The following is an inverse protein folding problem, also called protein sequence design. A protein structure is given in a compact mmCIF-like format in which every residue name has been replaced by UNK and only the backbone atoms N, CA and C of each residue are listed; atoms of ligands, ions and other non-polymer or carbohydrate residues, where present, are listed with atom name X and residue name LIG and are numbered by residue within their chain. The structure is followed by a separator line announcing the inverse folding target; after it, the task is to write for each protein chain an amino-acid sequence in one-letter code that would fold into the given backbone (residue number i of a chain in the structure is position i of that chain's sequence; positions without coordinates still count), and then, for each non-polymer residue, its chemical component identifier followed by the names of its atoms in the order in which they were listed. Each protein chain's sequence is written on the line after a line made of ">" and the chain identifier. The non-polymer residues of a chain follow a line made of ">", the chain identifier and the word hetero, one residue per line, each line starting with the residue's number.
data_IF_422659018603
#
_entry.id   IF_422659018603
#
_cell.length_a   1.000
_cell.length_b   1.000
_cell.length_c   1.000
_cell.angle_alpha   90.00
_cell.angle_beta   90.00
_cell.angle_gamma   90.00
#
_symmetry.space_group_name_H-M   'P 1'
#
loop_
_entity.id
_entity.type
_entity.pdbx_description
1 polymer ?
#
# COMPACT_ATOMS: atom_id res chain seq x y z
N UNK A 1 -6.93 -1.36 -40.08
CA UNK A 1 -6.65 -1.06 -39.96
C UNK A 1 -6.87 -1.16 -39.13
N UNK A 2 -6.84 -0.53 -38.97
CA UNK A 2 -7.07 -0.58 -37.93
C UNK A 2 -7.46 -1.07 -37.28
N UNK A 3 -7.93 -1.37 -37.70
CA UNK A 3 -8.67 -1.59 -37.55
C UNK A 3 -8.35 -2.51 -36.44
N UNK A 4 -8.83 -2.48 -36.55
CA UNK A 4 -8.18 -3.70 -35.96
C UNK A 4 -7.94 -3.40 -34.78
N UNK A 5 -7.97 -2.44 -35.38
CA UNK A 5 -7.00 -2.20 -34.45
C UNK A 5 -7.84 -1.70 -33.80
N UNK A 6 -8.13 -1.27 -33.49
CA UNK A 6 -8.79 -1.38 -32.61
C UNK A 6 -8.72 -1.88 -31.92
N UNK A 7 -7.76 -2.43 -31.23
CA UNK A 7 -7.02 -2.30 -30.53
C UNK A 7 -7.83 -2.30 -29.17
N UNK A 8 -8.14 -1.23 -29.08
CA UNK A 8 -8.72 -1.32 -27.87
C UNK A 8 -10.24 -0.17 -27.79
N UNK A 9 -10.85 -1.33 -26.74
CA UNK A 9 -12.38 -0.82 -26.84
C UNK A 9 -12.34 0.27 -26.44
N UNK A 10 -13.21 1.51 -26.15
CA UNK A 10 -14.20 2.11 -25.62
C UNK A 10 -13.66 1.91 -24.15
N UNK A 11 -13.96 0.89 -23.14
CA UNK A 11 -14.10 0.00 -22.12
C UNK A 11 -12.52 0.39 -21.70
N UNK A 12 -11.74 -0.15 -22.20
CA UNK A 12 -10.16 0.18 -21.95
C UNK A 12 -8.97 1.13 -22.11
N UNK A 13 -10.06 2.48 -23.01
CA UNK A 13 -9.60 3.45 -22.64
C UNK A 13 -10.18 4.16 -21.90
N UNK A 14 -11.49 3.67 -21.20
CA UNK A 14 -11.76 4.52 -19.85
C UNK A 14 -10.98 4.04 -18.88
N UNK A 15 -10.95 2.89 -18.86
CA UNK A 15 -10.09 2.29 -17.67
C UNK A 15 -8.60 2.82 -17.63
N UNK A 16 -8.04 2.99 -19.06
CA UNK A 16 -6.69 4.14 -19.00
C UNK A 16 -6.77 5.36 -18.35
N UNK A 17 -7.77 5.73 -19.03
CA UNK A 17 -8.18 7.69 -18.14
C UNK A 17 -8.52 7.53 -16.47
N UNK A 18 -9.08 6.42 -15.74
CA UNK A 18 -9.30 6.15 -14.71
C UNK A 18 -7.94 5.90 -13.94
N UNK A 19 -7.17 5.03 -14.34
CA UNK A 19 -5.73 4.94 -13.61
C UNK A 19 -5.10 5.55 -13.94
N UNK A 20 -4.95 6.46 -15.21
CA UNK A 20 -4.77 8.25 -14.78
C UNK A 20 -4.79 8.95 -14.19
N UNK A 21 -5.91 9.00 -13.86
CA UNK A 21 -6.27 10.44 -12.99
C UNK A 21 -6.27 9.68 -11.69
N UNK A 22 -6.29 8.50 -11.26
CA UNK A 22 -5.71 7.92 -10.01
C UNK A 22 -4.03 8.31 -9.81
N UNK A 23 -3.80 8.03 -10.47
CA UNK A 23 -2.25 8.06 -10.51
C UNK A 23 -1.80 9.32 -10.54
N UNK A 24 -2.30 10.42 -11.00
CA UNK A 24 -2.40 11.89 -10.89
C UNK A 24 -2.26 12.31 -9.59
N UNK A 25 -3.89 11.73 -8.77
CA UNK A 25 -4.44 11.55 -7.64
C UNK A 25 -2.91 12.03 -6.38
N UNK A 26 -2.47 9.98 -6.55
CA UNK A 26 -1.53 10.21 -5.93
C UNK A 26 -0.36 10.79 -6.20
N UNK A 27 0.00 10.78 -7.06
CA UNK A 27 1.94 11.87 -7.13
C UNK A 27 1.37 13.20 -7.02
N UNK A 28 0.29 13.81 -6.72
CA UNK A 28 -0.08 15.31 -5.98
C UNK A 28 0.21 14.81 -4.84
N UNK A 29 -0.37 14.02 -4.44
CA UNK A 29 -0.51 13.90 -2.91
C UNK A 29 1.37 13.56 -2.37
N UNK A 30 1.86 12.94 -3.29
CA UNK A 30 2.77 12.94 -2.95
C UNK A 30 3.83 14.11 -2.85
N UNK A 31 3.72 15.04 -4.22
CA UNK A 31 4.38 16.37 -4.12
C UNK A 31 3.81 17.14 -2.68
N UNK A 32 2.87 17.27 -2.36
CA UNK A 32 2.22 18.20 -1.64
C UNK A 32 2.32 17.39 -0.10
N UNK A 33 2.29 16.52 0.05
CA UNK A 33 2.74 15.62 1.29
C UNK A 33 4.49 15.41 1.00
N UNK A 34 5.29 16.21 0.34
CA UNK A 34 6.24 15.84 0.07
C UNK A 34 7.50 15.76 1.36
N UNK A 35 7.23 15.52 2.65
CA UNK A 35 7.77 15.61 3.59
C UNK A 35 8.08 14.81 4.42
N UNK A 36 6.87 13.64 4.21
CA UNK A 36 6.73 12.57 4.46
C UNK A 36 7.75 11.48 3.61
N UNK A 37 9.01 11.46 4.33
CA UNK A 37 9.95 11.01 4.21
C UNK A 37 10.29 9.23 4.04
N UNK A 38 9.45 8.92 4.69
CA UNK A 38 9.30 7.69 5.14
C UNK A 38 8.05 6.66 4.80
N UNK A 39 8.38 6.76 3.58
CA UNK A 39 7.82 5.27 2.57
C UNK A 39 8.09 4.24 3.25
N UNK A 40 8.83 3.73 3.76
CA UNK A 40 8.95 2.50 4.40
C UNK A 40 8.51 2.18 5.84
N UNK A 41 7.86 1.11 5.84
CA UNK A 41 7.32 0.64 7.27
C UNK A 41 8.10 0.66 8.05
N UNK A 42 8.38 0.69 9.85
CA UNK A 42 8.75 0.83 10.98
C UNK A 42 8.39 -0.45 11.05
N UNK A 43 9.46 -1.25 11.93
CA UNK A 43 9.09 -2.71 12.86
C UNK A 43 7.94 -2.53 13.81
N UNK A 44 7.24 -3.03 13.66
CA UNK A 44 6.37 -3.57 14.49
C UNK A 44 6.74 -3.50 16.06
N UNK A 45 5.93 -3.03 17.34
CA UNK A 45 6.52 -2.63 18.14
C UNK A 45 6.20 -4.05 19.37
N UNK A 46 6.83 -4.12 20.61
CA UNK A 46 5.80 -5.16 21.24
C UNK A 46 4.55 -5.36 21.48
N UNK A 47 4.42 -3.37 22.17
CA UNK A 47 2.77 -3.61 21.84
C UNK A 47 2.05 -3.06 20.80
N UNK A 48 2.28 -2.72 19.44
CA UNK A 48 1.53 -3.17 18.75
C UNK A 48 1.11 -4.82 18.25
N UNK A 49 1.86 -5.78 18.73
CA UNK A 49 1.65 -7.30 18.71
C UNK A 49 0.53 -7.77 19.78
N UNK A 50 0.85 -6.77 20.87
CA UNK A 50 0.26 -7.22 21.59
C UNK A 50 -1.87 -7.07 21.52
N UNK A 51 -1.85 -6.24 20.22
CA UNK A 51 -2.90 -5.44 20.31
C UNK A 51 -3.68 -6.23 19.78
N UNK A 52 -5.09 -6.70 19.93
CA UNK A 52 -6.14 -7.91 19.67
C UNK A 52 -6.98 -7.56 18.20
N UNK A 53 -6.37 -7.78 16.96
CA UNK A 53 -7.02 -6.96 15.94
C UNK A 53 -8.74 -7.76 15.34
N UNK A 54 -9.82 -7.29 15.14
CA UNK A 54 -11.10 -7.42 15.18
C UNK A 54 -11.22 -7.94 13.73
N UNK A 55 -10.01 -7.68 12.52
CA UNK A 55 -10.33 -7.95 11.42
C UNK A 55 -8.93 -8.05 10.67
N UNK A 56 -9.20 -8.80 9.45
CA UNK A 56 -7.69 -9.19 8.96
C UNK A 56 -6.79 -8.07 8.10
N UNK A 57 -8.13 -6.83 8.37
CA UNK A 57 -7.74 -5.61 7.18
C UNK A 57 -6.86 -4.83 8.31
N UNK A 58 -6.74 -4.95 9.93
CA UNK A 58 -6.53 -4.36 10.49
C UNK A 58 -4.86 -4.79 10.76
N UNK A 59 -4.76 -6.10 10.43
CA UNK A 59 -3.28 -6.64 10.37
C UNK A 59 -2.57 -5.86 9.44
N UNK A 60 -3.25 -6.13 8.47
CA UNK A 60 -2.24 -5.52 6.69
C UNK A 60 -1.96 -4.21 7.08
N UNK A 61 -3.18 -3.21 7.65
CA UNK A 61 -2.81 -1.92 7.78
C UNK A 61 -1.64 -1.47 8.94
N UNK A 62 -1.59 -2.12 10.18
CA UNK A 62 -0.73 -2.45 11.01
C UNK A 62 1.01 -2.77 10.71
N UNK A 63 0.98 -3.88 9.57
CA UNK A 63 1.86 -4.05 9.20
C UNK A 63 2.51 -3.33 8.34
N UNK A 64 1.92 -2.58 7.44
CA UNK A 64 2.09 -1.59 6.74
C UNK A 64 2.50 0.22 7.00
N UNK A 65 1.51 0.35 7.77
CA UNK A 65 1.69 1.69 8.32
C UNK A 65 1.52 2.08 9.75
N UNK A 66 1.32 0.76 10.21
CA UNK A 66 1.82 1.07 11.96
C UNK A 66 0.40 1.32 12.83
N UNK A 67 -0.47 1.47 12.03
CA UNK A 67 -1.88 2.00 12.94
C UNK A 67 -2.87 1.38 12.36
N UNK A 68 -4.16 1.09 12.68
CA UNK A 68 -5.43 0.66 12.30
C UNK A 68 -5.93 1.73 11.75
N UNK A 69 -7.24 1.33 10.84
CA UNK A 69 -7.68 2.04 10.18
C UNK A 69 -8.53 3.08 11.41
N UNK A 70 -9.12 2.55 12.00
CA UNK A 70 -9.90 3.53 13.05
C UNK A 70 -9.07 4.47 14.09
N UNK A 71 -7.70 4.47 14.08
CA UNK A 71 -6.27 5.03 14.85
C UNK A 71 -6.27 5.88 13.99
N UNK A 72 -6.26 5.97 12.66
CA UNK A 72 -5.56 6.59 11.48
C UNK A 72 -7.23 7.87 11.24
N UNK A 73 -8.15 7.05 11.17
CA UNK A 73 -9.20 8.41 11.39
C UNK A 73 -9.24 9.09 12.74
N UNK A 74 -9.25 8.56 13.71
CA UNK A 74 -8.96 9.84 14.61
C UNK A 74 -7.79 10.44 15.13
N UNK A 75 -7.01 10.26 14.51
CA UNK A 75 -5.58 11.16 13.95
C UNK A 75 -5.83 12.15 12.84
N UNK A 76 -7.37 11.98 12.10
CA UNK A 76 -6.56 12.68 10.58
C UNK A 76 -8.61 12.92 10.85
N UNK A 77 -8.89 13.63 11.64
CA UNK A 77 -10.82 14.08 11.82
C UNK A 77 -11.50 14.48 10.82
N UNK A 78 -10.77 15.47 10.04
CA UNK A 78 -11.25 16.73 9.45
C UNK A 78 -10.85 15.50 7.50
N UNK A 79 -10.14 14.55 8.00
CA UNK A 79 -10.15 14.22 6.42
C UNK A 79 -11.23 12.95 5.92
N UNK A 80 -11.96 12.84 4.81
CA UNK A 80 -12.37 11.96 4.59
C UNK A 80 -11.91 10.34 3.83
N UNK A 81 -12.74 9.39 3.89
CA UNK A 81 -12.46 8.22 3.39
C UNK A 81 -11.11 7.30 4.76
N UNK A 82 -10.29 6.33 3.86
CA UNK A 82 -9.53 6.06 5.01
C UNK A 82 -8.34 5.74 4.95
N UNK A 83 -7.75 5.29 5.42
CA UNK A 83 -5.88 5.57 5.48
C UNK A 83 -5.32 4.69 4.01
N UNK A 84 -6.14 3.65 3.44
CA UNK A 84 -5.93 3.39 2.06
C UNK A 84 -6.23 4.05 1.19
N UNK A 85 -6.71 5.03 1.23
CA UNK A 85 -6.93 6.33 -0.03
C UNK A 85 -6.00 7.24 -0.15
N UNK A 86 -5.11 7.59 1.10
CA UNK A 86 -4.19 8.28 1.08
C UNK A 86 -2.69 7.75 1.19
N UNK A 87 -2.51 6.49 0.87
CA UNK A 87 -1.54 5.02 0.39
C UNK A 87 -0.92 5.61 -0.82
N UNK A 88 0.04 5.27 -0.87
CA UNK A 88 1.18 5.92 -2.22
C UNK A 88 1.05 4.32 -3.12
N UNK A 89 1.25 4.45 -4.57
CA UNK A 89 1.23 3.34 -5.16
C UNK A 89 1.85 2.16 -5.23
N UNK A 90 3.33 2.17 -4.39
CA UNK A 90 4.42 1.50 -4.19
C UNK A 90 3.37 0.77 -2.97
N UNK A 91 2.89 1.50 -1.44
CA UNK A 91 2.10 1.32 -0.88
C UNK A 91 0.77 0.18 -1.23
N UNK A 92 0.14 0.44 -2.32
CA UNK A 92 -1.02 -0.66 -2.53
C UNK A 92 -0.34 -1.58 -3.13
N UNK A 93 0.82 -1.25 -3.98
CA UNK A 93 1.06 -3.14 -4.68
C UNK A 93 2.26 -3.86 -3.53
N UNK A 94 2.15 -2.89 -1.91
CA UNK A 94 2.63 -3.86 -1.00
C UNK A 94 2.01 -4.69 -0.74
N UNK A 95 0.49 -3.69 -0.30
CA UNK A 95 -0.74 -4.20 0.48
C UNK A 95 -1.36 -5.34 -0.77
N UNK A 96 -1.05 -5.36 -2.00
CA UNK A 96 -1.54 -6.24 -2.95
C UNK A 96 -1.07 -7.59 -2.00
N UNK A 97 -0.25 -7.56 -2.73
CA UNK A 97 1.15 -8.42 -2.36
C UNK A 97 1.01 -9.54 -0.95
N UNK A 98 0.96 -8.06 0.45
CA UNK A 98 0.63 -8.65 1.62
C UNK A 98 -0.99 -9.46 1.80
N UNK A 99 -2.27 -9.30 1.28
CA UNK A 99 -3.11 -10.20 0.95
C UNK A 99 -3.46 -10.82 0.50
N UNK A 100 -2.15 -11.64 -0.55
CA UNK A 100 -2.22 -12.94 -1.12
C UNK A 100 -1.44 -13.66 -0.01
N UNK A 101 -0.49 -13.21 0.61
CA UNK A 101 0.91 -14.05 1.60
C UNK A 101 -0.14 -14.28 2.80
N UNK A 102 -0.92 -13.40 3.08
CA UNK A 102 -1.58 -12.96 4.32
C UNK A 102 -2.39 -14.72 4.26
N UNK A 103 -3.39 -14.67 3.04
CA UNK A 103 -3.80 -15.64 2.61
C UNK A 103 -3.26 -17.33 2.95
N UNK A 104 -2.00 -17.31 2.66
CA UNK A 104 -1.45 -18.40 2.62
C UNK A 104 -0.62 -18.71 3.81
N UNK A 105 -0.57 -17.94 4.72
CA UNK A 105 -0.26 -17.73 5.78
C UNK A 105 -1.43 -18.47 7.00
N UNK A 106 -2.58 -18.00 6.57
CA UNK A 106 -3.93 -18.47 7.12
C UNK A 106 -4.59 -19.59 6.81
N UNK A 107 -3.85 -19.84 5.45
CA UNK A 107 -3.98 -21.65 5.15
C UNK A 107 -3.07 -22.40 6.32
N UNK A 108 -2.00 -22.03 6.32
CA UNK A 108 -0.82 -22.66 6.82
C UNK A 108 -0.95 -22.73 8.80
N UNK A 109 -2.05 -21.98 9.38
CA UNK A 109 -2.42 -21.93 10.42
C UNK A 109 -1.77 -21.16 11.31
N UNK A 110 -1.18 -20.00 10.59
CA UNK A 110 -0.21 -19.44 11.49
C UNK A 110 -0.90 -18.17 12.11
N UNK A 111 -0.80 -17.77 13.69
CA UNK A 111 -1.70 -17.44 14.56
C UNK A 111 -1.70 -15.34 13.91
N UNK A 112 -2.59 -14.59 14.36
CA UNK A 112 -2.70 -13.30 14.02
C UNK A 112 -1.31 -12.57 14.18
N UNK A 113 -0.66 -12.85 15.46
CA UNK A 113 0.66 -12.27 16.46
C UNK A 113 1.80 -12.66 15.24
N UNK A 114 2.18 -13.88 14.52
CA UNK A 114 3.09 -13.71 14.00
C UNK A 114 2.56 -13.51 12.52
N UNK A 115 1.85 -13.99 12.04
CA UNK A 115 1.44 -13.02 10.63
C UNK A 115 1.37 -11.58 10.37
N UNK A 116 1.23 -10.72 11.55
CA UNK A 116 1.78 -9.40 11.74
C UNK A 116 3.22 -8.82 11.88
N UNK A 117 4.02 -9.82 12.33
CA UNK A 117 5.48 -9.98 12.11
C UNK A 117 6.09 -9.99 11.31
N UNK A 118 5.65 -11.21 10.25
CA UNK A 118 5.87 -12.03 8.91
C UNK A 118 5.43 -10.73 8.12
N UNK A 119 4.04 -10.47 8.36
CA UNK A 119 3.66 -9.40 6.97
C UNK A 119 4.36 -7.82 6.92
N UNK A 120 4.87 -7.62 8.56
CA UNK A 120 5.67 -5.97 8.29
C UNK A 120 6.85 -6.26 8.24
N UNK A 121 7.66 -7.42 8.10
CA UNK A 121 8.73 -7.82 7.85
C UNK A 121 9.05 -7.87 5.96
N UNK A 122 7.94 -8.43 5.34
CA UNK A 122 7.53 -8.36 4.67
C UNK A 122 7.44 -7.04 3.47
N UNK A 123 6.72 -5.97 4.43
CA UNK A 123 5.90 -4.84 3.88
C UNK A 123 7.90 -3.53 4.07
N UNK A 124 8.36 -3.71 4.93
CA UNK A 124 9.63 -3.84 4.72
C UNK A 124 10.70 -3.28 4.21
N UNK A 125 10.49 -5.34 3.08
CA UNK A 125 11.76 -5.48 2.30
C UNK A 125 11.25 -4.83 1.31
N UNK A 126 9.80 -5.03 0.74
CA UNK A 126 9.16 -5.02 -0.53
C UNK A 126 8.89 -3.28 -0.53
N UNK A 127 9.14 -2.67 0.26
CA UNK A 127 8.40 -1.57 0.10
C UNK A 127 10.31 -0.91 -0.15
N UNK A 128 11.44 -1.47 0.41
CA UNK A 128 12.75 -0.44 0.10
C UNK A 128 13.26 -0.78 -0.98
N UNK A 129 12.85 -2.29 -1.85
CA UNK A 129 12.76 -2.68 -3.15
C UNK A 129 12.20 -1.42 -4.21
N UNK A 130 10.78 -1.54 -4.35
CA UNK A 130 10.28 -0.48 -4.90
C UNK A 130 10.78 0.87 -4.47
N UNK A 131 10.70 1.27 -3.50
CA UNK A 131 11.62 2.38 -3.37
C UNK A 131 12.79 2.78 -3.99
N UNK A 132 13.52 1.91 -4.02
CA UNK A 132 14.93 1.97 -4.18
C UNK A 132 14.79 1.98 -5.96
N UNK A 133 13.92 1.25 -6.34
CA UNK A 133 13.58 0.76 -7.82
C UNK A 133 13.29 2.83 -8.27
N UNK A 134 12.34 2.78 -7.73
CA UNK A 134 11.95 4.45 -8.28
C UNK A 134 13.35 5.46 -7.89
N UNK A 135 13.83 5.66 -7.23
CA UNK A 135 15.31 5.92 -6.83
C UNK A 135 15.84 5.61 -8.01
N UNK A 136 15.89 4.60 -8.33
CA UNK A 136 17.24 4.04 -9.73
C UNK A 136 16.97 4.40 -10.96
N UNK A 137 15.53 4.38 -11.18
CA UNK A 137 14.46 5.14 -12.23
C UNK A 137 15.21 6.71 -12.50
N UNK A 138 14.86 7.41 -11.08
CA UNK A 138 15.74 8.74 -11.27
C UNK A 138 16.98 9.14 -11.64
N UNK A 139 17.76 8.03 -11.16
CA UNK A 139 18.94 8.44 -10.90
C UNK A 139 19.52 7.99 -13.14
N UNK A 140 18.80 7.29 -13.13
CA UNK A 140 19.09 6.62 -15.17
C UNK A 140 18.26 7.98 -15.62
N UNK A 141 17.56 8.89 -15.16
CA UNK A 141 17.24 9.85 -16.10
C UNK A 141 17.85 10.91 -16.42
N UNK A 142 18.64 11.59 -15.23
CA UNK A 142 19.69 11.99 -15.34
C UNK A 142 20.75 11.95 -16.42
#
# INVERSE_FOLDING_TARGET
>A
VQTCALPISEEQAQLGWTAKRELSKINYRIHTDAIKQNLIPTEVTPKQISIIYANEADVLNVAMFGMTAKMWRENHPGKNGNIRDYATINELICLSNMENLNAVFIEQGISQGERLIKLNQIAIQQMRILEGTSIGNRNLLK
#
